data_IF_747214238195
#
_entry.id   IF_747214238195
#
_cell.length_a   1.000
_cell.length_b   1.000
_cell.length_c   1.000
_cell.angle_alpha   90.00
_cell.angle_beta   90.00
_cell.angle_gamma   90.00
#
_symmetry.space_group_name_H-M   'P 1'
#
loop_
_entity.id
_entity.type
_entity.pdbx_description
1 polymer ?
#
# COMPACT_ATOMS: atom_id res chain seq x y z
N UNK A 1 -17.78 14.21 -0.50
CA UNK A 1 -17.20 12.30 -1.05
C UNK A 1 -18.13 11.54 -0.21
N UNK A 2 -18.21 10.70 -1.14
CA UNK A 2 -19.47 9.62 -1.00
C UNK A 2 -18.09 8.02 -1.12
N UNK A 3 -18.17 7.58 0.04
CA UNK A 3 -17.20 6.17 0.72
C UNK A 3 -18.26 5.47 0.89
N UNK A 4 -17.60 3.76 0.43
CA UNK A 4 -18.22 3.10 0.66
C UNK A 4 -17.63 2.16 1.66
N UNK A 5 -18.02 1.92 2.92
CA UNK A 5 -16.91 1.04 3.91
C UNK A 5 -17.34 -0.04 3.91
N UNK A 6 -16.49 -1.25 3.38
CA UNK A 6 -16.03 -2.57 3.77
C UNK A 6 -15.38 -3.38 4.18
N UNK A 7 -15.80 -3.90 5.23
CA UNK A 7 -15.29 -4.48 6.49
C UNK A 7 -14.02 -5.83 5.78
N UNK A 8 -14.55 -6.42 4.72
CA UNK A 8 -13.79 -7.24 4.08
C UNK A 8 -13.53 -7.13 2.51
N UNK A 9 -12.29 -7.22 2.27
CA UNK A 9 -12.14 -7.10 1.04
C UNK A 9 -12.59 -8.30 0.06
N UNK A 10 -13.53 -8.99 0.58
CA UNK A 10 -14.48 -9.96 -0.12
C UNK A 10 -15.02 -9.65 -0.99
N UNK A 11 -15.13 -10.24 -2.17
CA UNK A 11 -15.68 -10.05 -3.13
C UNK A 11 -17.03 -9.96 -3.08
N UNK A 12 -17.96 -9.30 -3.58
CA UNK A 12 -19.43 -8.96 -3.14
C UNK A 12 -19.95 -8.59 -4.77
N UNK A 13 -20.80 -9.00 -5.23
CA UNK A 13 -20.49 -8.92 -7.16
C UNK A 13 -20.56 -9.94 -7.62
N UNK A 14 -21.40 -9.89 -8.97
CA UNK A 14 -20.35 -10.52 -9.86
C UNK A 14 -19.02 -10.23 -10.34
N UNK A 15 -18.55 -11.50 -10.89
CA UNK A 15 -16.78 -11.92 -10.87
C UNK A 15 -16.65 -10.57 -12.09
N UNK A 16 -15.97 -9.74 -11.74
CA UNK A 16 -15.47 -9.01 -12.16
C UNK A 16 -15.88 -7.95 -11.97
N UNK A 17 -16.42 -6.62 -11.04
CA UNK A 17 -15.86 -5.62 -11.11
C UNK A 17 -15.01 -4.94 -9.66
N UNK A 18 -14.38 -4.70 -9.60
CA UNK A 18 -13.02 -3.89 -8.99
C UNK A 18 -13.91 -3.11 -8.03
N UNK A 19 -14.08 -3.00 -6.72
CA UNK A 19 -14.74 -2.06 -5.81
C UNK A 19 -13.98 -1.21 -5.16
N UNK A 20 -12.92 -1.16 -5.44
CA UNK A 20 -11.51 0.51 -5.45
C UNK A 20 -12.11 1.02 -6.89
N UNK A 21 -12.90 0.74 -7.20
CA UNK A 21 -12.82 1.79 -8.50
C UNK A 21 -12.93 3.47 -8.24
N UNK A 22 -11.29 3.53 -8.76
CA UNK A 22 -11.58 5.61 -8.22
C UNK A 22 -12.95 6.60 -8.74
N UNK A 23 -13.02 7.79 -7.71
CA UNK A 23 -13.66 8.39 -8.07
C UNK A 23 -13.03 9.95 -8.16
N UNK A 24 -13.83 11.02 -8.84
CA UNK A 24 -13.24 12.02 -8.82
C UNK A 24 -14.03 12.81 -8.59
N UNK A 25 -14.04 14.21 -8.05
CA UNK A 25 -14.28 15.43 -7.65
C UNK A 25 -13.88 16.45 -7.94
N UNK A 26 -14.40 17.46 -8.27
CA UNK A 26 -13.82 18.68 -8.44
C UNK A 26 -13.93 19.56 -7.21
N UNK A 27 -12.58 19.97 -6.59
CA UNK A 27 -11.94 20.83 -5.36
C UNK A 27 -12.04 22.97 -5.60
N UNK A 28 -12.64 23.53 -5.37
CA UNK A 28 -12.62 25.06 -5.51
C UNK A 28 -11.38 25.10 -3.94
N UNK A 29 -10.32 25.38 -4.16
CA UNK A 29 -9.50 25.54 -2.72
C UNK A 29 -9.78 27.00 -2.38
N UNK A 30 -10.38 27.57 -3.01
CA UNK A 30 -10.43 29.48 -2.15
C UNK A 30 -11.95 29.08 -2.89
N UNK A 31 -13.03 30.02 -1.88
CA UNK A 31 -14.38 30.68 -2.67
C UNK A 31 -14.01 30.99 -3.49
N UNK A 32 -14.96 31.26 -4.47
CA UNK A 32 -14.54 32.42 -5.74
C UNK A 32 -15.41 33.27 -5.43
N UNK A 33 -14.47 34.25 -5.27
CA UNK A 33 -14.38 36.18 -5.60
C UNK A 33 -13.24 37.08 -5.28
N UNK A 34 -12.92 37.95 -6.01
CA UNK A 34 -13.05 38.15 -7.79
C UNK A 34 -11.89 37.70 -8.62
N UNK A 35 -11.50 36.58 -8.72
CA UNK A 35 -10.44 36.01 -9.53
C UNK A 35 -11.24 35.67 -10.93
N UNK A 36 -11.03 35.90 -11.83
CA UNK A 36 -11.92 35.65 -12.97
C UNK A 36 -11.75 33.68 -13.77
N UNK A 37 -10.82 33.58 -13.06
CA UNK A 37 -10.51 31.96 -13.24
C UNK A 37 -10.68 31.12 -12.32
N UNK A 38 -10.39 31.37 -10.90
CA UNK A 38 -10.69 30.29 -9.27
C UNK A 38 -9.88 29.94 -9.03
N UNK A 39 -8.93 29.77 -8.04
CA UNK A 39 -8.53 28.48 -7.93
C UNK A 39 -9.07 27.07 -7.62
N UNK A 40 -8.39 26.27 -8.56
CA UNK A 40 -9.23 24.99 -8.68
C UNK A 40 -8.21 23.57 -8.59
N UNK A 41 -8.58 22.27 -8.39
CA UNK A 41 -8.47 21.01 -8.67
C UNK A 41 -9.21 20.00 -8.66
N UNK A 42 -8.96 18.72 -9.10
CA UNK A 42 -9.62 17.36 -8.91
C UNK A 42 -8.99 16.71 -8.34
N UNK A 43 -9.82 16.52 -6.84
CA UNK A 43 -9.36 15.04 -6.42
C UNK A 43 -10.27 13.62 -6.99
N UNK A 44 -8.94 12.82 -6.81
CA UNK A 44 -9.46 11.67 -7.25
C UNK A 44 -9.40 10.82 -6.43
N UNK A 45 -9.72 9.35 -5.85
CA UNK A 45 -9.91 8.77 -4.46
C UNK A 45 -10.44 7.59 -4.67
N UNK A 46 -10.10 6.43 -3.91
CA UNK A 46 -10.91 5.23 -3.96
C UNK A 46 -12.38 5.63 -3.88
N UNK A 47 -13.43 4.41 -4.48
CA UNK A 47 -14.96 4.80 -3.71
C UNK A 47 -14.51 4.09 -2.34
N UNK A 48 -13.85 3.04 -2.04
CA UNK A 48 -14.40 1.91 -1.17
C UNK A 48 -12.87 2.14 -0.29
N UNK A 49 -13.45 1.92 1.09
CA UNK A 49 -12.47 1.67 2.28
C UNK A 49 -12.46 0.59 2.83
N UNK A 50 -11.06 -0.27 3.06
CA UNK A 50 -10.98 -1.84 3.39
C UNK A 50 -9.42 -1.52 4.53
N UNK A 51 -9.98 -1.47 5.78
CA UNK A 51 -9.31 -1.42 7.00
C UNK A 51 -7.34 -2.52 6.60
N UNK A 52 -7.62 -3.10 5.24
CA UNK A 52 -6.43 -4.10 4.92
C UNK A 52 -5.87 -3.37 4.29
N UNK A 53 -6.13 -2.22 3.53
CA UNK A 53 -5.42 -1.78 2.88
C UNK A 53 -5.75 -0.02 2.53
N UNK A 54 -4.43 0.07 1.86
CA UNK A 54 -4.63 1.80 2.14
C UNK A 54 -5.55 2.78 0.92
N UNK A 55 -6.04 3.74 1.48
CA UNK A 55 -7.13 4.33 0.82
C UNK A 55 -6.12 5.68 0.14
N UNK A 56 -6.27 5.69 -1.25
CA UNK A 56 -5.74 5.99 -2.21
C UNK A 56 -6.24 7.66 -2.44
N UNK A 57 -5.19 8.88 -2.55
CA UNK A 57 -6.08 10.43 -2.87
C UNK A 57 -4.91 10.45 -3.56
N UNK A 58 -5.05 11.55 -4.92
CA UNK A 58 -4.48 11.94 -5.77
C UNK A 58 -5.11 13.37 -5.66
N UNK A 59 -4.34 14.43 -6.11
CA UNK A 59 -4.86 15.52 -6.19
C UNK A 59 -4.02 16.34 -7.55
N UNK A 60 -4.42 16.63 -8.65
CA UNK A 60 -4.34 17.42 -10.20
C UNK A 60 -4.63 18.50 -10.17
N UNK A 61 -4.18 19.36 -10.28
CA UNK A 61 -4.20 20.97 -10.22
C UNK A 61 -3.49 21.76 -11.29
N UNK A 62 -3.97 22.45 -12.26
CA UNK A 62 -3.54 23.58 -13.27
C UNK A 62 -3.95 24.91 -12.75
N UNK A 63 -4.66 25.16 -12.14
CA UNK A 63 -4.87 26.63 -11.90
C UNK A 63 -5.13 27.05 -10.29
N UNK A 64 -3.96 26.50 -9.78
CA UNK A 64 -3.52 26.92 -8.27
C UNK A 64 -2.25 27.08 -7.99
N UNK A 65 -1.80 27.67 -7.12
CA UNK A 65 -0.58 27.71 -6.63
C UNK A 65 0.02 26.30 -5.83
N UNK A 66 1.22 26.04 -5.73
CA UNK A 66 1.74 24.51 -5.00
C UNK A 66 1.54 24.96 -3.60
N UNK A 67 1.84 26.34 -2.94
CA UNK A 67 1.34 26.75 -1.66
C UNK A 67 -0.18 26.53 -1.25
N UNK A 68 -1.27 27.28 -2.23
CA UNK A 68 -2.20 26.63 -1.87
C UNK A 68 -3.23 25.26 -1.63
N UNK A 69 -2.14 24.20 -2.47
CA UNK A 69 -2.39 23.04 -2.34
C UNK A 69 -1.99 22.49 -1.37
N UNK A 70 -0.65 22.90 -1.08
CA UNK A 70 0.09 22.21 0.37
C UNK A 70 -0.78 22.56 1.52
N UNK A 71 -1.31 23.78 1.85
CA UNK A 71 -1.86 24.60 2.89
C UNK A 71 -2.73 23.33 3.22
N UNK A 72 -3.83 23.15 1.69
CA UNK A 72 -5.38 22.57 1.72
C UNK A 72 -5.41 21.13 2.16
N UNK A 73 -3.56 20.48 1.80
CA UNK A 73 -3.55 18.94 2.03
C UNK A 73 -3.30 19.47 4.00
N UNK A 74 -2.86 19.87 4.34
CA UNK A 74 -2.18 20.10 5.52
C UNK A 74 -3.38 20.06 6.81
N UNK A 75 -4.60 20.76 6.18
CA UNK A 75 -5.71 21.35 6.66
C UNK A 75 -6.64 19.71 6.71
N UNK A 76 -6.29 19.04 5.65
CA UNK A 76 -6.98 17.87 5.66
C UNK A 76 -5.76 16.51 6.89
N UNK A 77 -4.66 17.12 6.76
CA UNK A 77 -4.02 15.94 7.77
C UNK A 77 -4.21 16.30 8.93
N UNK A 78 -4.27 17.74 9.28
CA UNK A 78 -4.84 17.85 10.66
C UNK A 78 -6.51 17.63 11.13
N UNK A 79 -6.84 17.10 10.36
CA UNK A 79 -8.85 16.74 11.03
C UNK A 79 -8.46 15.27 10.95
N UNK A 80 -7.32 14.68 9.92
CA UNK A 80 -7.74 13.49 9.75
C UNK A 80 -6.94 12.73 10.79
N UNK A 81 -6.18 13.10 11.22
CA UNK A 81 -4.54 12.62 12.64
C UNK A 81 -6.19 12.93 13.71
N UNK A 82 -7.26 13.82 13.85
CA UNK A 82 -8.02 13.67 15.16
C UNK A 82 -8.55 12.33 14.65
N UNK A 83 -9.27 11.82 13.93
CA UNK A 83 -10.24 10.38 13.71
C UNK A 83 -9.05 8.99 13.65
N UNK A 84 -7.57 9.49 14.22
CA UNK A 84 -6.80 8.12 14.46
C UNK A 84 -6.39 7.77 13.00
N UNK A 85 -6.64 8.77 12.34
CA UNK A 85 -5.91 8.34 10.58
C UNK A 85 -4.73 8.98 10.41
N UNK A 86 -3.90 8.43 9.51
CA UNK A 86 -2.71 9.15 9.14
C UNK A 86 -3.07 9.52 7.38
N UNK A 87 -2.27 10.51 7.10
CA UNK A 87 -2.33 10.88 5.56
C UNK A 87 -0.82 11.78 5.34
N UNK A 88 -0.23 10.78 4.52
CA UNK A 88 1.23 11.46 3.93
C UNK A 88 1.43 11.26 2.64
N UNK A 89 2.63 12.18 2.22
CA UNK A 89 2.30 11.81 0.46
C UNK A 89 3.15 10.60 0.34
N UNK A 90 2.98 10.19 -1.31
CA UNK A 90 3.52 8.67 -1.36
C UNK A 90 4.14 9.24 -2.59
N UNK A 91 5.58 8.49 -3.19
CA UNK A 91 6.05 9.25 -4.68
C UNK A 91 4.84 8.37 -5.53
N UNK A 92 4.69 8.50 -6.47
CA UNK A 92 4.45 7.82 -8.01
C UNK A 92 4.75 6.74 -8.08
N UNK A 93 6.22 6.59 -7.62
CA UNK A 93 7.26 5.40 -7.62
C UNK A 93 7.74 4.86 -6.47
N UNK A 94 7.26 3.87 -5.33
CA UNK A 94 7.42 3.70 -4.01
C UNK A 94 8.87 2.88 -4.21
N UNK A 95 8.89 2.24 -5.04
CA UNK A 95 10.13 0.65 -5.10
C UNK A 95 10.46 1.20 -7.07
N UNK A 96 11.55 1.62 -6.51
CA UNK A 96 12.62 2.52 -7.89
C UNK A 96 13.15 1.39 -8.61
N UNK A 97 13.14 0.57 -8.76
CA UNK A 97 13.59 -0.65 -9.75
C UNK A 97 14.85 -0.06 -10.70
N UNK A 98 15.87 -0.30 -11.11
CA UNK A 98 17.06 -0.48 -12.21
C UNK A 98 15.97 -0.72 -13.70
N UNK A 99 15.22 -1.53 -13.43
CA UNK A 99 14.35 -2.03 -15.00
C UNK A 99 14.04 -1.12 -15.40
N UNK A 100 13.30 -0.06 -15.03
CA UNK A 100 12.32 0.99 -15.06
C UNK A 100 13.23 2.10 -15.29
N UNK A 101 13.35 2.81 -16.67
CA UNK A 101 13.75 3.71 -17.25
C UNK A 101 13.39 5.26 -16.60
N UNK A 102 12.24 5.23 -16.06
CA UNK A 102 11.63 6.40 -15.24
C UNK A 102 11.95 6.49 -14.18
N UNK A 103 12.33 5.10 -13.28
CA UNK A 103 12.58 4.81 -12.04
C UNK A 103 14.02 6.34 -11.62
N UNK A 104 14.27 6.84 -10.32
CA UNK A 104 15.20 7.64 -10.24
C UNK A 104 16.35 6.56 -9.82
N UNK A 105 17.27 6.70 -10.67
CA UNK A 105 18.80 5.40 -10.75
C UNK A 105 19.46 5.56 -9.00
N UNK A 106 19.13 6.73 -8.44
CA UNK A 106 19.73 7.10 -7.50
C UNK A 106 19.17 6.64 -5.71
N UNK A 107 18.01 5.96 -6.25
CA UNK A 107 17.45 4.83 -5.57
C UNK A 107 17.58 3.73 -5.64
N UNK A 108 18.03 3.23 -4.59
CA UNK A 108 18.13 2.01 -4.99
C UNK A 108 17.54 0.56 -3.57
N UNK A 109 16.57 0.05 -3.98
CA UNK A 109 15.38 -0.71 -2.87
C UNK A 109 16.34 -1.74 -2.14
N UNK A 110 16.39 -2.06 -1.11
CA UNK A 110 17.38 -3.45 -0.81
C UNK A 110 16.72 -4.33 -0.59
N UNK A 111 17.57 -5.45 -1.44
CA UNK A 111 17.11 -6.59 -1.71
C UNK A 111 16.89 -7.39 -0.29
N UNK A 112 16.07 -8.08 0.24
CA UNK A 112 15.69 -8.92 1.87
C UNK A 112 15.87 -10.70 1.29
N UNK A 113 16.29 -11.52 1.41
CA UNK A 113 16.38 -12.58 0.70
C UNK A 113 15.55 -13.62 2.58
N UNK A 114 14.32 -14.44 1.66
CA UNK A 114 13.69 -15.20 2.29
C UNK A 114 14.33 -16.21 2.46
N UNK A 115 14.43 -17.03 4.18
CA UNK A 115 14.47 -18.47 3.74
C UNK A 115 13.95 -19.37 4.12
N UNK A 116 13.32 -20.22 2.87
CA UNK A 116 12.35 -20.87 2.46
C UNK A 116 12.68 -22.41 3.21
N UNK A 117 13.59 -22.48 3.88
CA UNK A 117 13.48 -23.68 4.25
C UNK A 117 13.10 -24.24 5.78
N UNK A 118 12.81 -23.15 6.18
CA UNK A 118 11.90 -23.46 7.65
C UNK A 118 10.67 -23.27 7.71
N UNK A 119 9.82 -22.66 6.43
CA UNK A 119 8.52 -22.51 6.25
C UNK A 119 8.02 -23.88 4.74
N UNK A 120 6.97 -24.41 4.62
CA UNK A 120 6.35 -25.27 4.10
C UNK A 120 6.04 -24.69 2.85
N UNK A 121 6.54 -25.16 1.54
CA UNK A 121 5.94 -24.19 0.53
C UNK A 121 4.35 -23.85 0.00
N UNK A 122 3.60 -24.42 0.61
CA UNK A 122 2.22 -24.03 0.57
C UNK A 122 1.97 -23.00 1.82
N UNK A 123 2.54 -23.00 2.81
CA UNK A 123 2.19 -21.83 3.88
C UNK A 123 3.29 -20.92 3.46
N UNK A 124 4.26 -21.16 3.21
CA UNK A 124 5.64 -20.00 2.59
C UNK A 124 4.76 -18.13 2.25
N UNK A 125 3.60 -18.32 1.46
CA UNK A 125 3.15 -17.08 1.04
C UNK A 125 2.31 -16.65 2.56
N UNK A 126 1.07 -17.33 2.87
CA UNK A 126 0.37 -16.95 4.25
C UNK A 126 1.17 -16.59 5.29
N UNK A 127 2.33 -17.24 5.52
CA UNK A 127 2.64 -16.65 6.28
C UNK A 127 3.77 -15.42 6.34
N UNK A 128 4.58 -15.26 5.00
CA UNK A 128 5.00 -13.92 4.72
C UNK A 128 4.12 -12.46 4.69
N UNK A 129 2.79 -13.04 3.90
CA UNK A 129 1.68 -11.97 4.59
C UNK A 129 1.28 -11.64 5.79
N UNK A 130 1.22 -12.75 6.36
CA UNK A 130 0.98 -12.91 7.99
C UNK A 130 2.05 -11.79 8.66
N UNK A 131 3.35 -12.14 8.35
CA UNK A 131 4.54 -11.36 8.99
C UNK A 131 4.26 -9.75 8.49
N UNK A 132 3.80 -9.66 7.16
CA UNK A 132 3.91 -7.92 6.64
C UNK A 132 2.86 -7.19 7.52
N UNK A 133 1.57 -7.86 8.12
CA UNK A 133 0.56 -7.69 8.62
C UNK A 133 1.19 -7.10 10.04
N UNK A 134 1.94 -8.44 10.72
CA UNK A 134 2.34 -7.60 11.99
C UNK A 134 3.63 -7.01 11.90
N UNK A 135 4.01 -6.34 11.48
CA UNK A 135 4.66 -5.80 10.98
C UNK A 135 4.46 -4.21 11.08
N UNK A 136 2.61 -4.22 10.87
CA UNK A 136 2.28 -3.32 10.31
C UNK A 136 1.93 -2.51 8.65
N UNK A 137 2.65 -3.59 7.91
CA UNK A 137 2.49 -2.95 6.45
C UNK A 137 0.87 -3.34 5.80
N UNK A 138 0.46 -2.38 5.07
CA UNK A 138 -1.00 -2.07 4.74
C UNK A 138 -0.70 -2.72 3.49
N UNK A 139 -1.37 -3.45 1.92
CA UNK A 139 -1.36 -3.21 0.52
C UNK A 139 -1.85 -2.11 0.37
N UNK A 140 -0.93 -1.23 -1.05
CA UNK A 140 -1.47 -0.45 -1.53
C UNK A 140 -2.63 -0.63 -2.96
N UNK A 141 -2.55 -2.19 -3.33
CA UNK A 141 -3.15 -2.56 -4.81
C UNK A 141 -4.09 -3.46 -4.18
N UNK A 142 -5.28 -3.73 -4.98
CA UNK A 142 -6.16 -4.47 -4.62
C UNK A 142 -5.55 -5.97 -5.19
N UNK A 143 -5.74 -7.25 -4.48
CA UNK A 143 -5.55 -8.35 -4.62
C UNK A 143 -6.28 -8.85 -5.67
N UNK A 144 -7.29 -8.38 -6.16
CA UNK A 144 -8.15 -8.78 -7.41
C UNK A 144 -7.28 -8.24 -8.68
N UNK A 145 -7.31 -9.26 -9.71
CA UNK A 145 -6.85 -8.81 -10.97
C UNK A 145 -7.44 -8.17 -11.72
N UNK A 146 -7.04 -7.01 -11.77
CA UNK A 146 -8.00 -5.74 -12.63
C UNK A 146 -7.83 -6.81 -14.17
N UNK A 147 -8.80 -6.90 -14.98
CA UNK A 147 -9.04 -7.26 -16.02
C UNK A 147 -8.98 -5.88 -16.34
N UNK A 148 -7.61 -5.09 -17.24
CA UNK A 148 -8.06 -3.98 -17.88
C UNK A 148 -9.39 -3.62 -18.75
N UNK A 149 -10.41 -3.31 -18.41
CA UNK A 149 -11.87 -2.73 -19.34
C UNK A 149 -10.89 -1.33 -19.93
N UNK A 150 -10.04 -1.07 -20.50
CA UNK A 150 -9.75 0.04 -21.89
C UNK A 150 -11.07 -0.36 -22.48
N UNK A 151 -11.82 1.11 -22.47
CA UNK A 151 -12.66 1.70 -23.34
C UNK A 151 -13.32 2.93 -22.42
N UNK A 152 -12.82 4.27 -23.21
CA UNK A 152 -13.96 5.40 -23.66
C UNK A 152 -12.74 6.36 -22.92
N UNK A 153 -12.09 7.48 -22.79
CA UNK A 153 -11.73 8.65 -22.75
C UNK A 153 -11.85 9.43 -21.85
N UNK A 154 -10.63 9.53 -21.17
CA UNK A 154 -10.28 10.08 -20.23
C UNK A 154 -8.60 9.85 -20.43
N UNK A 155 -7.84 10.58 -20.63
CA UNK A 155 -6.19 10.59 -20.74
C UNK A 155 -6.03 9.37 -19.30
N UNK A 156 -5.38 8.54 -20.01
CA UNK A 156 -5.07 7.20 -18.92
C UNK A 156 -3.79 7.43 -19.03
N UNK A 157 -2.93 8.36 -18.19
CA UNK A 157 -1.55 8.57 -17.74
C UNK A 157 -1.17 8.47 -16.06
N UNK A 158 -2.11 7.74 -15.40
CA UNK A 158 -1.97 7.32 -14.42
C UNK A 158 -2.70 5.94 -14.12
N UNK A 159 -1.46 4.58 -14.35
CA UNK A 159 -1.29 2.76 -14.07
C UNK A 159 -1.50 2.08 -15.91
N UNK A 160 -1.50 2.93 -16.99
CA UNK A 160 -1.47 2.21 -17.87
C UNK A 160 -0.36 2.38 -18.52
N UNK A 161 0.81 1.39 -18.01
CA UNK A 161 1.69 0.86 -18.67
C UNK A 161 1.87 0.24 -19.78
N UNK A 162 1.88 0.92 -20.73
CA UNK A 162 2.30 0.62 -22.37
C UNK A 162 3.29 0.08 -22.33
N UNK A 163 3.87 -1.25 -22.29
CA UNK A 163 5.47 -1.96 -22.72
C UNK A 163 4.63 -2.85 -23.76
N UNK A 164 5.28 -2.53 -25.14
CA UNK A 164 5.32 -3.57 -26.18
C UNK A 164 5.42 -4.62 -25.95
N UNK A 165 4.58 -5.96 -25.69
CA UNK A 165 4.89 -7.19 -25.81
C UNK A 165 6.36 -7.66 -25.36
N UNK A 166 6.13 -8.39 -24.39
CA UNK A 166 6.57 -9.77 -24.35
C UNK A 166 5.82 -10.72 -23.40
N UNK A 167 5.25 -12.32 -23.28
CA UNK A 167 4.38 -12.63 -22.80
C UNK A 167 5.64 -13.37 -21.27
N UNK A 168 5.51 -12.40 -20.34
CA UNK A 168 5.51 -12.82 -18.88
C UNK A 168 4.20 -13.11 -18.24
N UNK A 169 4.42 -14.58 -18.17
CA UNK A 169 2.84 -14.88 -16.77
C UNK A 169 2.82 -13.84 -15.61
N UNK A 170 2.05 -13.34 -15.07
CA UNK A 170 1.76 -13.01 -14.00
C UNK A 170 1.88 -13.62 -12.73
N UNK A 171 3.26 -13.61 -12.18
CA UNK A 171 3.85 -13.84 -11.35
C UNK A 171 4.01 -12.72 -10.46
N UNK A 172 2.98 -11.97 -9.93
CA UNK A 172 2.71 -10.27 -9.30
C UNK A 172 3.43 -10.01 -8.42
N UNK A 173 4.09 -9.34 -8.04
CA UNK A 173 4.94 -8.54 -7.22
C UNK A 173 3.66 -7.98 -6.39
N UNK A 174 3.66 -7.79 -4.73
CA UNK A 174 2.63 -7.06 -4.03
C UNK A 174 3.68 -5.88 -3.58
N UNK A 175 2.62 -4.77 -3.67
CA UNK A 175 3.25 -3.13 -3.48
C UNK A 175 2.25 -3.26 -1.60
N UNK A 176 3.26 -3.35 -0.61
CA UNK A 176 2.82 -2.85 0.80
C UNK A 176 3.91 -0.84 1.07
N UNK A 177 2.47 -0.93 2.33
CA UNK A 177 2.99 0.51 3.10
C UNK A 177 3.00 0.46 4.19
N UNK A 178 3.76 0.71 5.27
CA UNK A 178 3.63 0.53 6.44
C UNK A 178 2.93 2.02 7.17
N UNK A 179 2.23 1.21 7.81
CA UNK A 179 0.81 2.63 8.78
C UNK A 179 1.68 3.65 8.82
N UNK A 180 2.58 4.16 9.17
CA UNK A 180 3.74 5.10 9.51
C UNK A 180 3.71 6.48 8.28
N UNK A 181 3.57 5.75 7.12
CA UNK A 181 3.81 6.40 5.71
C UNK A 181 5.57 6.08 5.49
N UNK A 182 6.50 5.42 6.41
CA UNK A 182 7.78 5.72 6.13
C UNK A 182 8.29 4.68 4.87
N UNK A 183 7.97 3.41 5.07
CA UNK A 183 8.81 2.49 4.40
C UNK A 183 7.51 1.53 3.29
N UNK A 184 8.08 1.45 2.03
CA UNK A 184 7.37 0.77 1.39
C UNK A 184 8.50 -1.10 1.59
N UNK A 185 7.50 -1.89 0.90
CA UNK A 185 7.91 -3.38 0.76
C UNK A 185 6.97 -3.71 -0.55
N UNK A 186 8.04 -4.27 -1.28
CA UNK A 186 7.59 -5.28 -2.46
C UNK A 186 7.75 -6.36 -1.56
N UNK A 187 6.81 -7.28 -2.07
CA UNK A 187 6.94 -8.94 -2.60
C UNK A 187 6.88 -9.26 -4.01
N UNK A 188 7.81 -9.64 -4.05
CA UNK A 188 8.47 -10.42 -5.29
C UNK A 188 8.31 -11.90 -5.49
N UNK A 189 7.74 -12.57 -6.24
CA UNK A 189 7.42 -14.12 -6.92
C UNK A 189 8.44 -14.64 -8.17
N UNK A 190 8.79 -14.59 -8.24
CA UNK A 190 9.49 -14.91 -9.33
C UNK A 190 9.39 -16.46 -9.45
N UNK A 191 9.12 -17.32 -10.62
CA UNK A 191 8.17 -18.69 -11.19
C UNK A 191 9.52 -19.59 -10.78
N UNK A 192 10.57 -19.20 -11.03
CA UNK A 192 12.06 -20.56 -10.70
C UNK A 192 12.70 -20.14 -9.71
N UNK A 193 12.60 -19.13 -8.89
CA UNK A 193 13.02 -18.40 -7.59
C UNK A 193 12.51 -18.32 -6.43
N UNK A 194 13.54 -18.09 -5.20
CA UNK A 194 12.09 -18.17 -4.10
C UNK A 194 11.72 -16.40 -4.11
N UNK A 195 11.08 -16.21 -3.19
CA UNK A 195 9.95 -15.12 -3.25
C UNK A 195 11.11 -14.42 -2.08
N UNK A 196 11.31 -12.88 -2.22
CA UNK A 196 12.17 -12.32 -1.54
C UNK A 196 11.35 -11.16 -1.60
N UNK A 197 11.86 -9.86 -0.99
CA UNK A 197 11.47 -8.42 -0.59
C UNK A 197 12.45 -7.47 -1.15
N UNK A 198 11.71 -6.37 -1.83
CA UNK A 198 12.03 -5.30 -2.39
C UNK A 198 11.90 -4.35 -0.79
N UNK A 199 12.67 -3.78 -0.49
CA UNK A 199 12.93 -3.01 0.94
C UNK A 199 13.08 -1.35 0.51
N UNK A 200 12.10 0.03 0.33
CA UNK A 200 12.04 1.08 0.34
C UNK A 200 11.78 2.28 1.13
N UNK A 201 12.29 3.52 1.36
CA UNK A 201 12.30 4.43 2.20
C UNK A 201 11.35 5.57 1.68
N UNK A 202 10.26 5.96 2.30
CA UNK A 202 9.70 7.01 1.60
C UNK A 202 10.20 8.39 1.79
N UNK A 203 10.88 8.65 0.60
CA UNK A 203 11.29 9.78 0.65
C UNK A 203 11.01 11.26 0.30
N UNK A 204 9.15 11.14 0.61
CA UNK A 204 8.58 12.52 0.60
C UNK A 204 8.25 12.43 2.13
N UNK A 205 8.26 11.89 3.07
CA UNK A 205 7.92 11.67 4.42
C UNK A 205 8.63 12.76 5.13
N UNK A 206 8.36 13.80 4.81
CA UNK A 206 9.27 15.08 5.36
C UNK A 206 8.98 15.24 6.90
N UNK A 207 9.88 15.76 7.78
CA UNK A 207 9.68 15.41 9.13
C UNK A 207 8.58 15.74 9.71
N UNK A 208 7.76 16.98 9.26
CA UNK A 208 6.42 17.45 9.83
C UNK A 208 5.30 16.03 9.62
N UNK A 209 5.36 15.20 8.37
CA UNK A 209 4.02 14.21 8.50
C UNK A 209 5.07 13.12 10.11
N UNK A 210 6.31 12.75 9.98
CA UNK A 210 6.94 12.17 10.96
C UNK A 210 6.02 12.23 12.48
N UNK A 211 6.35 13.45 12.75
CA UNK A 211 5.60 13.85 14.24
C UNK A 211 4.38 12.84 14.45
N UNK A 212 3.70 13.28 13.37
CA UNK A 212 1.96 12.44 14.08
C UNK A 212 2.09 11.11 14.21
N UNK A 213 2.66 10.50 13.25
CA UNK A 213 3.00 9.01 12.47
C UNK A 213 4.06 8.47 13.54
N UNK A 214 5.24 8.97 14.42
CA UNK A 214 6.13 8.45 15.14
C UNK A 214 7.01 7.91 14.47
N UNK A 215 7.15 8.05 13.28
CA UNK A 215 7.89 7.61 12.20
C UNK A 215 10.01 7.98 12.11
N UNK A 216 10.47 8.33 13.35
CA UNK A 216 11.83 8.15 13.22
C UNK A 216 13.06 7.69 12.59
N UNK A 217 14.02 8.20 11.78
CA UNK A 217 15.27 7.28 11.56
C UNK A 217 15.30 5.91 12.42
N UNK A 218 15.77 6.70 13.54
CA UNK A 218 15.93 5.08 14.14
C UNK A 218 14.86 4.01 14.06
N UNK A 219 13.87 4.58 14.48
CA UNK A 219 12.64 3.52 13.76
C UNK A 219 12.46 2.42 13.29
N UNK A 220 12.74 3.21 12.31
CA UNK A 220 12.93 3.23 10.50
C UNK A 220 13.66 2.02 10.17
N UNK A 221 15.17 1.90 10.87
CA UNK A 221 16.46 1.56 10.57
C UNK A 221 16.65 0.09 11.92
N UNK A 222 15.35 0.01 12.50
CA UNK A 222 15.50 -0.91 13.87
C UNK A 222 14.55 -1.91 13.18
N UNK A 223 13.31 -1.39 12.25
CA UNK A 223 12.31 -2.13 11.68
C UNK A 223 12.81 -2.99 10.19
N UNK A 224 13.58 -2.22 9.71
CA UNK A 224 14.33 -2.76 8.48
C UNK A 224 15.18 -3.85 9.37
N UNK A 225 16.20 -3.85 10.24
CA UNK A 225 17.09 -4.80 10.98
C UNK A 225 16.16 -6.01 11.50
N UNK A 226 15.23 -5.84 12.29
CA UNK A 226 14.21 -7.02 12.13
C UNK A 226 13.66 -7.59 11.73
N UNK A 227 12.87 -6.71 10.37
CA UNK A 227 12.05 -7.62 9.31
C UNK A 227 13.20 -8.46 8.61
N UNK A 228 14.79 -7.73 8.49
CA UNK A 228 15.95 -9.08 7.97
C UNK A 228 16.31 -10.34 9.36
N UNK A 229 15.77 -10.19 9.53
CA UNK A 229 16.75 -11.38 10.63
C UNK A 229 15.01 -12.49 11.37
N UNK A 230 13.59 -11.49 10.49
CA UNK A 230 12.24 -12.43 9.91
C UNK A 230 12.66 -13.26 8.98
N UNK A 231 12.84 -12.43 7.91
CA UNK A 231 12.93 -13.09 6.84
C UNK A 231 14.10 -14.31 6.73
N UNK A 232 15.96 -13.34 7.23
CA UNK A 232 16.73 -14.58 6.93
C UNK A 232 16.46 -15.97 8.43
N UNK A 233 15.42 -15.58 8.77
CA UNK A 233 15.43 -16.88 10.26
C UNK A 233 16.69 -16.99 11.00
N UNK A 234 17.34 -15.59 11.47
CA UNK A 234 18.11 -15.15 12.56
C UNK A 234 17.93 -15.48 13.65
N UNK A 235 18.45 -16.47 14.64
CA UNK A 235 17.72 -16.68 15.82
C UNK A 235 16.11 -17.76 15.72
N UNK A 236 15.76 -18.50 15.03
CA UNK A 236 15.18 -18.90 14.75
C UNK A 236 14.01 -18.10 14.95
N UNK A 237 14.15 -17.11 14.55
CA UNK A 237 12.58 -15.98 14.03
C UNK A 237 11.46 -16.22 13.33
N UNK A 238 11.69 -16.56 12.16
CA UNK A 238 10.86 -17.12 11.12
C UNK A 238 10.17 -18.23 11.64
N UNK A 239 10.98 -19.34 12.16
CA UNK A 239 10.22 -20.67 12.39
C UNK A 239 9.46 -20.56 13.83
N UNK A 240 9.74 -19.27 14.63
CA UNK A 240 9.10 -19.49 16.10
C UNK A 240 7.68 -18.71 15.59
N UNK A 241 8.13 -17.97 14.72
CA UNK A 241 7.06 -16.79 14.25
C UNK A 241 5.66 -18.03 13.32
N UNK A 242 6.33 -18.90 12.39
CA UNK A 242 4.92 -19.71 11.79
C UNK A 242 4.45 -20.56 12.74
N UNK A 243 5.29 -21.13 13.65
CA UNK A 243 4.97 -22.16 14.78
C UNK A 243 3.48 -21.54 15.67
N UNK A 244 3.75 -19.94 16.17
CA UNK A 244 2.95 -19.23 16.54
C UNK A 244 1.52 -18.87 15.96
N UNK A 245 2.13 -18.89 14.72
CA UNK A 245 0.59 -18.33 13.67
C UNK A 245 0.15 -19.62 13.28
N UNK A 246 0.71 -20.64 13.18
CA UNK A 246 -0.58 -21.72 13.20
C UNK A 246 -1.04 -22.45 14.55
N UNK A 247 -0.42 -22.29 15.73
CA UNK A 247 -1.42 -22.74 16.97
C UNK A 247 -2.42 -21.21 17.29
N UNK A 248 -2.57 -20.22 16.25
CA UNK A 248 -3.34 -19.29 16.62
C UNK A 248 -4.00 -19.83 15.77
N UNK A 249 -3.80 -19.95 14.49
CA UNK A 249 -4.88 -20.57 13.29
C UNK A 249 -5.55 -21.73 13.92
N UNK A 250 -5.20 -22.81 14.59
CA UNK A 250 -5.46 -23.81 15.17
C UNK A 250 -6.47 -23.63 16.43
N UNK A 251 -5.79 -22.53 17.22
CA UNK A 251 -7.02 -22.08 18.18
C UNK A 251 -8.15 -21.34 17.49
N UNK A 252 -8.37 -20.45 16.93
CA UNK A 252 -9.12 -19.95 16.05
C UNK A 252 -10.52 -20.79 15.61
N UNK A 253 -10.21 -21.82 14.99
CA UNK A 253 -10.59 -23.10 14.31
C UNK A 253 -11.37 -23.55 15.58
N UNK A 254 -10.43 -24.02 16.72
CA UNK A 254 -11.23 -25.04 17.85
C UNK A 254 -12.65 -23.88 18.14
N UNK A 255 -12.43 -22.67 18.76
CA UNK A 255 -13.11 -21.85 19.27
C UNK A 255 -14.65 -21.77 18.08
N UNK A 256 -14.59 -21.46 16.72
CA UNK A 256 -15.25 -21.78 16.16
C UNK A 256 -16.70 -23.03 15.98
N UNK A 257 -15.78 -24.01 16.69
CA UNK A 257 -16.50 -25.18 17.08
C UNK A 257 -17.05 -25.44 18.46
N UNK A 258 -16.76 -23.98 19.11
CA UNK A 258 -17.78 -24.05 20.67
C UNK A 258 -18.66 -22.89 20.27
N UNK A 259 -19.40 -22.62 19.68
CA UNK A 259 -20.92 -21.99 20.00
C UNK A 259 -21.37 -22.47 20.65
N UNK A 260 -21.67 -21.51 22.01
CA UNK A 260 -22.85 -22.00 22.89
C UNK A 260 -23.72 -21.42 22.31
N UNK A 261 -24.48 -22.88 22.65
CA UNK A 261 -26.24 -23.09 22.36
C UNK A 261 -26.41 -22.35 23.59
N UNK A 262 -27.28 -20.90 23.17
CA UNK A 262 -28.19 -20.23 23.92
C UNK A 262 -28.94 -19.37 22.86
#
# INVERSE_FOLDING_TARGET
MRVEFIPNCTPIGPPGECRFRQSAIDLDFVPRDPCLLGEWGRVVYDRSFCDLKTFDLSIKWYMATGQTVADTVYTWQSKISKERFFLFPVPEDPIALPKDVNSNPLRCPIRIQVDKSVVPSNMLERTLQHLLFCFGFCAMECSAEHMNAINTTANPSFMSREYPLENSESNGSSLYIHQTGGMFVSLERPSNESPFFFWAWNHMLAKKYRQDSQCSEAFQDYMLKEFRRYCGNIDNKLQEFYTSMLETINTAESVVFQQPKF
#
